data_IF_481345422871
#
_entry.id   IF_481345422871
#
_cell.length_a   1.000
_cell.length_b   1.000
_cell.length_c   1.000
_cell.angle_alpha   90.00
_cell.angle_beta   90.00
_cell.angle_gamma   90.00
#
_symmetry.space_group_name_H-M   'P 1'
#
loop_
_entity.id
_entity.type
_entity.pdbx_description
1 polymer ?
#
# COMPACT_ATOMS: atom_id res chain seq x y z
N UNK A 1 49.58 -14.27 14.14
CA UNK A 1 50.58 -13.39 13.49
C UNK A 1 51.67 -14.34 12.54
N UNK A 2 51.97 -14.48 11.31
CA UNK A 2 52.21 -15.15 10.30
C UNK A 2 53.98 -14.67 10.41
N UNK A 3 54.78 -15.57 10.48
CA UNK A 3 56.45 -15.72 10.48
C UNK A 3 56.66 -15.63 9.35
N UNK A 4 58.30 -15.54 8.97
CA UNK A 4 58.48 -15.64 7.55
C UNK A 4 58.55 -17.32 7.31
N UNK A 5 59.31 -17.42 8.41
CA UNK A 5 59.19 -19.22 8.42
C UNK A 5 57.76 -20.09 8.10
N UNK A 6 56.41 -19.57 8.56
CA UNK A 6 55.60 -19.78 8.40
C UNK A 6 55.32 -19.80 6.55
N UNK A 7 55.82 -18.18 5.86
CA UNK A 7 55.13 -17.69 4.46
C UNK A 7 56.17 -18.95 3.90
N UNK A 8 57.29 -19.18 4.27
CA UNK A 8 57.82 -20.21 3.10
C UNK A 8 57.49 -21.81 3.38
N UNK A 9 56.38 -22.07 4.47
CA UNK A 9 56.39 -23.41 5.02
C UNK A 9 57.40 -24.11 5.38
N UNK A 10 58.53 -23.71 6.53
CA UNK A 10 59.66 -23.67 7.18
C UNK A 10 59.90 -23.81 8.49
N UNK A 11 60.90 -24.10 9.28
CA UNK A 11 61.38 -24.24 10.76
C UNK A 11 62.60 -23.80 10.94
N UNK A 12 62.81 -23.18 12.22
CA UNK A 12 63.65 -23.21 12.80
C UNK A 12 64.88 -24.22 12.74
N UNK A 13 64.45 -25.34 13.10
CA UNK A 13 65.59 -26.83 13.02
C UNK A 13 65.35 -27.17 11.88
N UNK A 14 65.17 -26.35 10.64
CA UNK A 14 65.49 -27.18 9.28
C UNK A 14 67.24 -26.51 8.48
N UNK A 15 67.68 -27.40 7.95
CA UNK A 15 68.91 -26.79 7.56
C UNK A 15 69.51 -25.82 6.30
N UNK A 16 69.84 -25.09 6.39
CA UNK A 16 70.34 -23.81 5.32
C UNK A 16 69.99 -24.86 3.64
N UNK A 17 70.45 -25.57 3.39
CA UNK A 17 70.06 -26.07 2.55
C UNK A 17 69.02 -26.85 1.70
N UNK A 18 67.74 -27.08 2.84
CA UNK A 18 66.30 -27.45 3.25
C UNK A 18 65.32 -26.41 3.07
N UNK A 19 66.00 -25.17 3.42
CA UNK A 19 65.41 -23.82 3.21
C UNK A 19 65.53 -23.50 2.09
N UNK A 20 66.86 -23.44 1.08
CA UNK A 20 67.16 -23.51 -0.49
C UNK A 20 66.07 -23.71 -1.15
N UNK A 21 65.83 -25.06 -0.86
CA UNK A 21 65.21 -26.65 -1.63
C UNK A 21 63.85 -25.66 -1.73
N UNK A 22 63.34 -25.28 -0.23
CA UNK A 22 61.79 -24.95 -0.42
C UNK A 22 61.73 -23.78 -1.18
N UNK A 23 62.69 -22.61 -1.17
CA UNK A 23 62.32 -21.74 -1.56
C UNK A 23 62.48 -21.59 -3.22
N UNK A 24 63.23 -22.33 -3.79
CA UNK A 24 63.42 -22.78 -5.44
C UNK A 24 61.97 -23.78 -5.83
N UNK A 25 61.26 -24.73 -4.90
CA UNK A 25 60.33 -25.10 -5.31
C UNK A 25 58.75 -23.99 -4.81
N UNK A 26 58.82 -23.28 -3.81
CA UNK A 26 58.01 -22.01 -3.92
C UNK A 26 57.90 -20.96 -4.86
N UNK A 27 59.37 -20.52 -4.84
CA UNK A 27 59.25 -19.50 -6.03
C UNK A 27 58.99 -20.08 -7.81
N UNK A 28 59.59 -21.78 -7.77
CA UNK A 28 58.76 -21.92 -9.15
C UNK A 28 57.33 -21.87 -9.42
N UNK A 29 56.63 -22.22 -7.98
CA UNK A 29 55.34 -22.08 -8.40
C UNK A 29 54.45 -20.76 -8.03
N UNK A 30 55.14 -19.85 -7.72
CA UNK A 30 55.13 -18.26 -7.69
C UNK A 30 55.42 -17.75 -9.02
N UNK A 31 56.08 -17.84 -9.48
CA UNK A 31 56.78 -17.23 -10.40
C UNK A 31 55.56 -16.60 -11.44
N UNK A 32 55.58 -15.22 -11.65
CA UNK A 32 54.57 -14.70 -12.54
C UNK A 32 54.60 -15.12 -14.11
N UNK A 33 55.54 -15.70 -14.59
CA UNK A 33 55.40 -16.39 -15.80
C UNK A 33 55.03 -17.87 -15.80
N UNK A 34 54.77 -18.10 -14.83
CA UNK A 34 54.02 -19.57 -15.00
C UNK A 34 52.27 -19.59 -14.22
N UNK A 35 51.97 -18.34 -14.06
CA UNK A 35 50.95 -18.33 -13.75
C UNK A 35 50.35 -17.90 -11.86
N UNK A 36 51.95 -17.41 -11.13
CA UNK A 36 51.90 -16.82 -10.21
C UNK A 36 51.47 -15.31 -9.78
N UNK A 37 51.41 -14.96 -8.45
CA UNK A 37 51.62 -13.82 -8.53
C UNK A 37 53.01 -12.51 -8.21
N UNK A 38 53.23 -11.62 -9.06
CA UNK A 38 53.81 -10.60 -8.83
C UNK A 38 54.67 -10.28 -7.44
N UNK A 39 53.18 -9.66 -6.67
CA UNK A 39 53.43 -9.27 -5.23
C UNK A 39 53.57 -11.18 -4.57
N UNK A 40 53.11 -11.67 -4.50
CA UNK A 40 53.45 -13.37 -3.79
C UNK A 40 55.05 -13.66 -3.93
N UNK A 41 55.52 -13.70 -4.85
CA UNK A 41 57.06 -13.77 -5.68
C UNK A 41 57.59 -12.82 -4.27
N UNK A 42 57.07 -11.71 -4.24
CA UNK A 42 57.89 -10.67 -3.85
C UNK A 42 57.91 -10.97 -2.10
N UNK A 43 56.88 -11.61 -1.77
CA UNK A 43 57.03 -11.93 -0.51
C UNK A 43 57.79 -13.14 0.23
N UNK A 44 57.78 -14.14 -1.04
CA UNK A 44 58.55 -15.24 -0.60
C UNK A 44 60.17 -15.38 -0.87
N UNK A 45 60.34 -14.61 -2.13
CA UNK A 45 61.94 -13.37 -1.89
C UNK A 45 62.22 -12.93 -0.62
N UNK A 46 61.17 -12.21 -0.33
CA UNK A 46 61.55 -11.06 1.39
C UNK A 46 61.42 -12.02 2.77
N UNK A 47 60.74 -13.31 2.56
CA UNK A 47 60.66 -14.66 3.64
C UNK A 47 62.39 -14.95 3.18
N UNK A 48 62.69 -15.77 2.88
CA UNK A 48 63.62 -16.23 2.35
C UNK A 48 64.72 -15.24 3.09
N UNK A 49 65.08 -14.18 2.21
CA UNK A 49 66.03 -13.67 2.72
C UNK A 49 66.10 -13.21 3.91
N UNK A 50 64.76 -13.17 4.71
CA UNK A 50 64.65 -12.84 6.25
C UNK A 50 65.02 -14.06 7.17
N UNK A 51 64.74 -15.28 6.54
CA UNK A 51 65.08 -16.58 7.29
C UNK A 51 66.65 -16.96 6.99
N UNK A 52 67.38 -16.23 5.61
CA UNK A 52 68.38 -16.61 5.87
C UNK A 52 69.56 -15.32 6.45
N UNK A 53 68.80 -14.63 7.35
CA UNK A 53 69.85 -13.60 8.23
C UNK A 53 69.16 -14.20 9.72
N UNK A 54 68.65 -15.13 10.16
CA UNK A 54 68.41 -15.51 11.45
C UNK A 54 67.15 -14.82 11.92
N UNK A 55 66.40 -14.44 10.79
CA UNK A 55 65.07 -13.44 11.38
C UNK A 55 63.82 -14.31 11.06
N UNK A 56 63.93 -15.21 10.87
CA UNK A 56 62.67 -16.69 10.36
C UNK A 56 61.46 -16.14 11.47
N UNK A 57 61.66 -16.35 12.84
CA UNK A 57 60.95 -16.31 13.56
C UNK A 57 60.01 -14.36 14.07
N UNK A 58 60.59 -13.80 13.55
CA UNK A 58 60.23 -12.45 13.12
C UNK A 58 59.00 -12.69 12.70
N UNK A 59 57.85 -11.96 12.97
CA UNK A 59 56.37 -11.42 12.31
C UNK A 59 56.69 -10.85 10.87
N UNK A 60 56.28 -11.19 9.86
CA UNK A 60 56.48 -10.96 8.31
C UNK A 60 55.80 -10.06 8.07
N UNK A 61 54.18 -9.85 8.67
CA UNK A 61 53.36 -8.78 8.10
C UNK A 61 52.90 -8.69 9.78
N UNK A 62 53.26 -6.98 9.90
CA UNK A 62 52.86 -6.34 10.92
C UNK A 62 51.72 -5.93 10.53
N UNK A 63 50.37 -6.38 11.08
CA UNK A 63 49.01 -5.92 11.21
C UNK A 63 49.42 -4.56 11.56
N UNK A 64 49.24 -3.37 10.72
CA UNK A 64 49.03 -2.05 11.20
C UNK A 64 47.77 -1.89 10.91
N UNK A 65 46.76 -1.96 12.47
CA UNK A 65 45.60 -1.82 12.53
C UNK A 65 45.31 -0.46 12.74
N UNK A 66 45.40 0.07 11.47
CA UNK A 66 45.17 1.79 11.71
C UNK A 66 43.64 1.55 12.60
N UNK A 67 43.80 2.00 13.97
CA UNK A 67 42.82 2.55 14.53
C UNK A 67 41.82 3.90 14.21
N UNK A 68 41.46 3.20 13.02
CA UNK A 68 40.58 4.55 11.75
C UNK A 68 39.48 4.93 12.85
N UNK A 69 39.79 6.37 13.26
CA UNK A 69 38.59 7.05 14.12
C UNK A 69 37.17 7.35 13.69
N UNK A 70 37.23 6.66 12.26
CA UNK A 70 35.59 6.10 11.53
C UNK A 70 34.91 4.77 11.85
N UNK A 71 36.08 3.96 13.11
CA UNK A 71 35.36 3.02 13.18
C UNK A 71 34.69 3.22 14.49
N UNK A 72 35.45 3.80 15.48
CA UNK A 72 34.11 4.35 16.08
C UNK A 72 33.40 4.92 16.00
N UNK A 73 32.69 6.17 14.95
CA UNK A 73 31.87 6.54 14.67
C UNK A 73 30.81 5.65 13.61
N UNK A 74 30.93 4.16 13.20
CA UNK A 74 30.45 3.28 12.67
C UNK A 74 29.96 2.32 14.04
N UNK A 75 30.49 2.49 14.91
CA UNK A 75 29.88 1.75 16.05
C UNK A 75 29.04 2.36 17.14
N UNK A 76 29.39 3.48 16.99
CA UNK A 76 28.27 4.43 17.59
C UNK A 76 26.56 4.33 16.66
N UNK A 77 27.13 4.24 15.35
CA UNK A 77 25.94 4.48 14.08
C UNK A 77 25.14 3.21 14.47
N UNK A 78 25.91 2.44 14.44
CA UNK A 78 24.97 0.70 14.81
C UNK A 78 24.77 0.80 16.20
N UNK A 79 25.07 1.09 17.36
CA UNK A 79 24.00 1.16 18.61
C UNK A 79 23.32 1.72 18.18
N UNK A 80 23.27 3.26 17.91
CA UNK A 80 21.93 4.23 16.95
C UNK A 80 20.80 3.15 16.60
N UNK A 81 21.45 2.29 15.69
CA UNK A 81 20.43 1.93 14.49
C UNK A 81 20.09 0.03 15.59
N UNK A 82 20.41 -0.14 16.53
CA UNK A 82 20.20 -1.01 16.90
C UNK A 82 18.95 -0.91 17.93
N UNK A 83 18.88 0.41 18.63
CA UNK A 83 18.41 0.68 19.49
C UNK A 83 16.72 1.68 19.02
N UNK A 84 17.26 2.05 17.29
CA UNK A 84 15.49 2.69 16.91
C UNK A 84 14.74 1.52 16.73
N UNK A 85 15.77 0.02 16.05
CA UNK A 85 15.35 -1.07 15.62
C UNK A 85 14.38 -1.71 16.80
N UNK A 86 15.03 -1.62 18.10
CA UNK A 86 14.24 -1.90 19.34
C UNK A 86 13.09 -1.54 19.61
N UNK A 87 12.82 0.14 19.52
CA UNK A 87 11.66 1.03 19.61
C UNK A 87 11.15 0.89 18.42
N UNK A 88 11.19 0.35 16.99
CA UNK A 88 10.24 0.29 16.06
C UNK A 88 9.68 -1.10 16.16
N UNK A 89 10.28 -1.95 16.47
CA UNK A 89 9.72 -3.52 16.99
C UNK A 89 8.38 -3.16 18.48
N UNK A 90 9.38 -2.76 19.13
CA UNK A 90 8.15 -2.65 20.20
C UNK A 90 6.70 -1.60 20.39
N UNK A 91 7.57 -0.74 18.97
CA UNK A 91 5.69 -0.34 18.50
C UNK A 91 5.15 -0.62 17.19
N UNK A 92 5.32 -1.47 17.07
CA UNK A 92 5.24 -2.54 16.11
C UNK A 92 3.73 -3.51 16.55
N UNK A 93 4.56 -4.36 17.85
CA UNK A 93 4.05 -5.01 18.48
C UNK A 93 2.89 -4.51 19.25
N UNK A 94 2.81 -3.26 19.90
CA UNK A 94 2.03 -2.56 20.23
C UNK A 94 0.78 -2.02 18.98
N UNK A 95 1.29 -1.78 18.15
CA UNK A 95 -0.12 -1.19 16.64
C UNK A 95 -0.66 -2.82 16.58
N UNK A 96 0.22 -3.76 16.29
CA UNK A 96 -0.59 -5.21 15.81
C UNK A 96 -1.83 -5.40 17.43
N UNK A 97 -1.32 -5.61 18.42
CA UNK A 97 -2.06 -5.66 19.53
C UNK A 97 -3.06 -4.57 19.45
N UNK A 98 -2.91 -3.83 19.21
CA UNK A 98 -4.17 -2.92 18.86
C UNK A 98 -5.60 -3.03 17.87
N UNK A 99 -4.57 -3.48 17.18
CA UNK A 99 -5.33 -3.70 15.17
C UNK A 99 -6.21 -5.15 15.78
N UNK A 100 -5.49 -6.34 16.41
CA UNK A 100 -5.93 -7.49 17.10
C UNK A 100 -7.45 -7.00 17.72
N UNK A 101 -7.26 -5.96 18.94
CA UNK A 101 -8.40 -5.32 19.93
C UNK A 101 -9.63 -5.02 18.88
N UNK A 102 -9.05 -3.92 18.22
CA UNK A 102 -10.11 -3.23 17.12
C UNK A 102 -11.23 -4.25 15.90
N UNK A 103 -9.92 -5.67 16.02
CA UNK A 103 -10.95 -6.45 14.81
C UNK A 103 -11.93 -7.46 15.80
N UNK A 104 -11.36 -7.79 17.20
CA UNK A 104 -12.08 -8.40 18.14
C UNK A 104 -13.83 -7.37 18.06
N UNK A 105 -13.23 -6.39 18.21
CA UNK A 105 -14.64 -5.19 18.82
C UNK A 105 -15.30 -5.20 17.80
N UNK A 106 -14.74 -5.08 16.30
CA UNK A 106 -15.87 -4.95 15.42
C UNK A 106 -16.66 -6.43 14.77
N UNK A 107 -15.76 -7.36 15.19
CA UNK A 107 -16.32 -8.66 15.02
C UNK A 107 -17.43 -9.13 15.86
N UNK A 108 -17.37 -8.41 17.28
CA UNK A 108 -18.35 -8.56 18.04
C UNK A 108 -19.68 -7.85 17.71
N UNK A 109 -19.30 -6.28 17.17
CA UNK A 109 -20.03 -5.66 16.87
C UNK A 109 -21.20 -6.19 15.29
N UNK A 110 -20.11 -6.89 14.81
CA UNK A 110 -20.93 -7.48 13.44
C UNK A 110 -21.79 -8.54 14.14
N UNK A 111 -21.41 -8.99 14.75
CA UNK A 111 -22.44 -10.49 14.98
C UNK A 111 -23.54 -10.13 16.21
N UNK A 112 -23.41 -8.60 17.03
CA UNK A 112 -24.64 -8.50 17.62
C UNK A 112 -25.61 -7.74 16.34
N UNK A 113 -24.97 -7.16 15.70
CA UNK A 113 -25.62 -6.35 14.37
C UNK A 113 -26.65 -7.79 13.57
N UNK A 114 -26.13 -8.54 13.75
CA UNK A 114 -26.62 -10.13 12.88
C UNK A 114 -27.96 -10.24 14.13
N UNK A 115 -27.63 -10.47 15.09
CA UNK A 115 -28.51 -11.00 15.60
C UNK A 115 -29.81 -9.81 15.90
N UNK A 116 -29.36 -8.74 15.99
CA UNK A 116 -30.65 -7.73 15.94
C UNK A 116 -31.66 -7.54 14.59
N UNK A 117 -31.02 -8.03 13.55
CA UNK A 117 -31.57 -8.54 12.16
C UNK A 117 -32.37 -9.34 12.15
N UNK A 118 -32.37 -10.66 12.68
CA UNK A 118 -32.91 -11.81 13.24
C UNK A 118 -34.72 -11.24 14.71
N UNK A 119 -34.03 -10.71 15.50
CA UNK A 119 -35.37 -10.43 16.47
C UNK A 119 -35.81 -9.33 15.68
N UNK A 120 -35.42 -8.34 14.91
CA UNK A 120 -36.32 -7.49 13.74
C UNK A 120 -37.35 -8.02 12.58
N UNK A 121 -36.97 -9.17 12.34
CA UNK A 121 -37.85 -10.37 11.71
C UNK A 121 -38.82 -10.91 12.38
N UNK A 122 -38.00 -11.31 13.10
CA UNK A 122 -39.34 -12.58 14.50
C UNK A 122 -39.81 -11.50 14.49
N UNK A 123 -39.34 -9.99 15.20
CA UNK A 123 -40.83 -9.19 16.05
C UNK A 123 -41.60 -8.54 14.97
N UNK A 124 -41.25 -8.47 13.34
CA UNK A 124 -42.07 -8.28 12.54
C UNK A 124 -43.04 -9.35 12.06
N UNK A 125 -42.72 -10.82 12.35
CA UNK A 125 -43.50 -12.34 12.01
C UNK A 125 -44.27 -11.95 13.14
N UNK A 126 -44.23 -12.06 14.31
CA UNK A 126 -44.83 -12.12 15.96
C UNK A 126 -46.10 -10.38 15.51
N UNK A 127 -45.98 -9.64 15.05
CA UNK A 127 -46.59 -8.78 14.86
C UNK A 127 -48.03 -8.80 13.80
N UNK A 128 -47.62 -9.40 12.51
CA UNK A 128 -48.69 -9.81 11.48
C UNK A 128 -49.18 -11.17 12.25
N UNK A 129 -49.00 -11.65 12.88
CA UNK A 129 -49.12 -13.08 13.62
C UNK A 129 -50.71 -12.68 14.87
N UNK A 130 -49.99 -11.59 15.68
CA UNK A 130 -51.32 -10.68 16.47
C UNK A 130 -52.14 -10.12 15.56
N UNK A 131 -51.97 -9.62 14.45
CA UNK A 131 -52.80 -8.83 13.44
C UNK A 131 -53.62 -9.86 12.83
N UNK A 132 -53.25 -11.16 12.34
CA UNK A 132 -54.35 -12.46 12.39
C UNK A 132 -54.85 -12.62 12.89
N UNK A 133 -54.46 -13.49 14.18
CA UNK A 133 -55.17 -13.84 15.37
C UNK A 133 -56.37 -12.80 16.00
N UNK A 134 -55.74 -11.62 15.72
CA UNK A 134 -56.81 -10.70 16.18
C UNK A 134 -58.11 -10.44 15.70
N UNK A 135 -57.93 -10.72 14.30
CA UNK A 135 -59.41 -10.43 13.06
C UNK A 135 -59.84 -11.95 13.24
N UNK A 136 -59.45 -13.20 13.42
CA UNK A 136 -59.79 -14.70 13.95
C UNK A 136 -60.88 -14.40 15.24
N UNK A 137 -60.18 -13.59 16.32
CA UNK A 137 -61.13 -13.01 17.75
C UNK A 137 -62.22 -12.45 17.15
N UNK A 138 -61.70 -11.62 16.42
CA UNK A 138 -63.13 -10.57 16.53
C UNK A 138 -64.04 -11.18 15.38
N UNK A 139 -63.66 -12.19 14.47
CA UNK A 139 -64.37 -12.55 13.15
C UNK A 139 -65.68 -14.07 14.09
N UNK A 140 -64.87 -14.86 14.84
CA UNK A 140 -65.34 -15.33 16.29
C UNK A 140 -66.28 -15.03 17.22
N UNK A 141 -65.74 -13.59 17.59
CA UNK A 141 -66.78 -13.16 18.58
C UNK A 141 -68.18 -12.66 17.87
N UNK A 142 -67.67 -12.35 16.52
CA UNK A 142 -69.73 -11.66 15.92
C UNK A 142 -69.81 -12.93 15.62
N UNK A 143 -69.37 -14.09 15.42
CA UNK A 143 -70.36 -15.60 15.07
C UNK A 143 -70.75 -15.63 16.34
N UNK A 144 -70.45 -15.38 17.20
CA UNK A 144 -70.97 -16.29 18.73
C UNK A 144 -71.84 -15.00 19.32
N UNK A 145 -71.87 -13.65 18.39
CA UNK A 145 -73.03 -12.82 18.86
C UNK A 145 -74.16 -13.03 17.69
N UNK A 146 -73.81 -13.24 16.63
CA UNK A 146 -75.02 -13.88 15.88
C UNK A 146 -75.32 -15.02 16.11
N UNK A 147 -74.92 -15.94 16.74
CA UNK A 147 -75.64 -17.24 17.27
C UNK A 147 -76.21 -17.30 18.55
N UNK A 148 -75.65 -16.18 19.48
CA UNK A 148 -76.34 -15.90 20.74
C UNK A 148 -77.87 -15.15 20.09
N UNK A 149 -78.15 -14.67 19.08
CA UNK A 149 -79.23 -13.47 18.41
C UNK A 149 -80.09 -14.46 18.20
N UNK A 150 -79.32 -15.73 17.12
CA UNK A 150 -81.10 -16.37 16.79
C UNK A 150 -81.06 -17.66 17.54
N UNK A 151 -80.18 -17.73 18.65
CA UNK A 151 -81.23 -18.59 19.71
C UNK A 151 -81.81 -17.67 21.01
N UNK A 152 -81.86 -16.39 20.62
CA UNK A 152 -82.91 -15.78 21.12
C UNK A 152 -84.28 -15.16 20.19
N UNK A 153 -84.12 -15.63 18.76
CA UNK A 153 -85.09 -15.49 18.31
C UNK A 153 -86.31 -16.73 18.36
N UNK A 154 -85.32 -17.79 18.35
CA UNK A 154 -86.01 -19.36 18.50
C UNK A 154 -86.86 -19.51 19.77
N UNK A 155 -86.76 -18.89 21.29
CA UNK A 155 -87.15 -18.92 22.58
C UNK A 155 -88.07 -17.72 22.44
N UNK A 156 -88.58 -16.86 21.43
CA UNK A 156 -89.47 -16.19 21.73
C UNK A 156 -91.09 -16.89 21.16
N UNK A 157 -91.05 -18.11 21.05
CA UNK A 157 -92.19 -18.68 21.03
C UNK A 157 -92.66 -20.11 22.18
N UNK A 158 -92.01 -19.71 23.19
CA UNK A 158 -93.00 -20.12 24.65
C UNK A 158 -92.48 -19.24 25.66
N UNK A 159 -93.73 -19.27 26.19
CA UNK A 159 -93.24 -19.09 27.85
C UNK A 159 -93.57 -17.22 28.82
N UNK A 160 -93.92 -17.96 29.73
CA UNK A 160 -94.56 -16.52 30.19
C UNK A 160 -94.27 -16.97 32.05
N UNK A 161 -93.08 -16.10 32.52
CA UNK A 161 -92.69 -16.60 33.92
C UNK A 161 -91.74 -15.92 34.44
N UNK A 162 -91.72 -15.08 35.20
CA UNK A 162 -91.49 -15.11 36.69
C UNK A 162 -89.93 -14.54 36.90
N UNK A 163 -89.55 -13.84 37.23
CA UNK A 163 -88.58 -13.38 38.38
C UNK A 163 -87.29 -13.49 38.23
N UNK A 164 -86.23 -12.72 38.81
CA UNK A 164 -85.02 -12.49 40.17
C UNK A 164 -83.64 -12.43 39.79
N UNK A 165 -83.26 -11.38 40.25
CA UNK A 165 -81.86 -11.68 41.00
C UNK A 165 -80.19 -11.49 39.96
N UNK A 166 -79.58 -10.39 40.24
CA UNK A 166 -78.46 -10.10 40.94
C UNK A 166 -77.13 -10.05 40.01
N UNK A 167 -76.39 -9.70 40.44
CA UNK A 167 -74.78 -9.78 40.39
C UNK A 167 -74.09 -10.13 38.90
N UNK A 168 -72.95 -9.21 38.61
CA UNK A 168 -71.85 -8.34 39.16
C UNK A 168 -70.80 -7.89 37.93
N UNK A 169 -70.33 -7.02 38.04
CA UNK A 169 -68.73 -6.94 37.75
C UNK A 169 -68.53 -6.45 36.30
N UNK A 170 -68.61 -5.33 36.11
CA UNK A 170 -67.51 -4.13 34.86
C UNK A 170 -66.41 -4.82 34.83
N UNK A 171 -65.46 -4.74 34.03
CA UNK A 171 -64.94 -2.95 33.14
C UNK A 171 -65.19 -2.96 32.03
N UNK A 172 -65.62 -1.43 32.27
CA UNK A 172 -65.83 -0.12 31.08
C UNK A 172 -64.46 -0.19 30.85
N UNK A 173 -63.96 -0.57 29.15
CA UNK A 173 -63.33 0.02 28.56
C UNK A 173 -63.67 1.57 27.85
N UNK A 174 -63.24 2.37 28.36
CA UNK A 174 -63.19 3.77 28.07
C UNK A 174 -61.83 3.89 26.97
N UNK A 175 -62.71 4.53 25.81
CA UNK A 175 -61.73 4.56 24.77
C UNK A 175 -61.18 6.06 24.97
N UNK A 176 -59.97 5.86 25.10
CA UNK A 176 -59.18 7.56 25.29
C UNK A 176 -58.83 7.92 23.77
N UNK A 177 -60.02 8.66 23.13
CA UNK A 177 -59.76 9.41 22.24
C UNK A 177 -59.11 10.76 23.04
N UNK A 178 -57.86 10.36 22.73
CA UNK A 178 -56.81 11.56 23.27
C UNK A 178 -55.27 11.16 22.65
N UNK A 179 -54.78 11.15 20.98
CA UNK A 179 -53.93 11.21 20.74
C UNK A 179 -53.82 11.42 19.09
N UNK A 180 -54.37 12.37 18.51
CA UNK A 180 -54.19 12.78 17.07
C UNK A 180 -54.88 14.60 16.86
N UNK A 181 -54.22 15.18 17.95
CA UNK A 181 -53.86 16.58 17.42
C UNK A 181 -52.75 16.81 18.26
N UNK A 182 -51.39 16.21 16.81
CA UNK A 182 -50.39 17.20 17.56
C UNK A 182 -49.42 16.44 16.44
N UNK A 183 -49.87 16.45 15.21
CA UNK A 183 -48.63 16.55 14.16
C UNK A 183 -49.16 17.98 12.80
N UNK A 184 -49.51 18.60 13.21
CA UNK A 184 -49.09 19.71 12.08
C UNK A 184 -48.03 20.56 12.18
N UNK A 185 -46.93 20.59 12.60
CA UNK A 185 -46.13 21.57 12.47
C UNK A 185 -44.76 21.53 12.20
N UNK A 186 -44.58 19.82 12.22
CA UNK A 186 -42.78 19.44 11.54
C UNK A 186 -42.70 19.53 10.40
N UNK A 187 -43.97 20.31 9.54
CA UNK A 187 -43.77 19.77 7.71
C UNK A 187 -42.97 20.74 7.25
N UNK A 188 -42.10 21.90 8.28
CA UNK A 188 -41.49 22.98 6.92
C UNK A 188 -39.66 23.05 6.91
N UNK A 189 -39.41 22.29 7.83
CA UNK A 189 -38.09 22.44 7.88
C UNK A 189 -37.24 20.66 6.77
N UNK A 190 -38.09 19.63 6.78
CA UNK A 190 -36.90 18.70 6.41
C UNK A 190 -37.72 18.38 4.83
N UNK A 191 -38.87 19.92 4.50
CA UNK A 191 -38.55 19.59 2.72
C UNK A 191 -37.10 20.51 2.81
N UNK A 192 -36.63 21.69 3.11
CA UNK A 192 -35.28 22.10 2.84
C UNK A 192 -34.24 21.41 3.19
N UNK A 193 -34.34 20.17 3.87
CA UNK A 193 -33.16 19.32 3.79
C UNK A 193 -33.51 18.27 2.83
N UNK A 194 -34.55 18.31 2.52
CA UNK A 194 -34.66 17.05 1.47
C UNK A 194 -34.65 17.78 0.13
N UNK A 195 -35.01 18.54 0.27
CA UNK A 195 -34.40 19.08 -1.33
C UNK A 195 -33.20 19.43 -1.96
N UNK A 196 -32.20 20.35 -0.27
CA UNK A 196 -31.21 20.37 -0.79
C UNK A 196 -30.34 18.64 -1.00
N UNK A 197 -30.96 17.60 -0.38
CA UNK A 197 -30.12 16.52 -0.45
C UNK A 197 -30.55 15.87 -1.79
N UNK A 198 -31.31 16.32 -2.56
CA UNK A 198 -31.91 15.73 -3.70
C UNK A 198 -31.43 16.38 -4.98
N UNK A 199 -31.04 17.98 -5.16
CA UNK A 199 -30.32 18.76 -5.57
C UNK A 199 -29.37 18.45 -5.63
N UNK A 200 -28.22 17.93 -4.87
CA UNK A 200 -26.63 17.79 -4.65
C UNK A 200 -26.19 16.70 -5.59
N UNK A 201 -26.79 15.11 -5.54
CA UNK A 201 -26.56 14.51 -6.46
C UNK A 201 -26.85 15.10 -7.74
N UNK A 202 -27.81 15.39 -8.53
CA UNK A 202 -28.21 15.71 -9.74
C UNK A 202 -27.28 16.47 -10.37
N UNK A 203 -26.71 17.82 -9.26
CA UNK A 203 -25.49 18.69 -9.51
C UNK A 203 -24.49 18.10 -9.76
N UNK A 204 -23.77 16.79 -9.05
CA UNK A 204 -22.44 15.86 -9.16
C UNK A 204 -22.60 15.32 -10.60
N UNK A 205 -24.01 14.91 -10.91
CA UNK A 205 -24.30 13.87 -12.33
C UNK A 205 -24.43 14.74 -13.20
N UNK A 206 -24.77 15.90 -13.17
CA UNK A 206 -24.99 16.82 -14.07
C UNK A 206 -23.03 18.03 -14.80
N UNK A 207 -22.38 17.47 -13.65
CA UNK A 207 -20.92 18.24 -13.50
C UNK A 207 -20.03 16.77 -14.36
N UNK A 208 -20.12 15.53 -14.01
CA UNK A 208 -19.60 14.42 -14.09
C UNK A 208 -20.33 14.26 -16.15
N UNK A 209 -21.41 14.08 -16.21
CA UNK A 209 -21.88 14.66 -17.86
C UNK A 209 -21.02 15.51 -18.97
N UNK A 210 -20.30 16.79 -18.25
CA UNK A 210 -19.83 17.85 -18.99
C UNK A 210 -18.73 17.42 -19.52
N UNK A 211 -17.85 17.39 -20.95
CA UNK A 211 -16.62 17.08 -21.24
C UNK A 211 -15.14 17.82 -20.56
N UNK A 212 -14.34 17.12 -20.00
CA UNK A 212 -13.93 17.78 -18.40
C UNK A 212 -12.76 18.79 -19.43
N UNK A 213 -13.14 19.22 -19.85
CA UNK A 213 -12.20 20.66 -20.85
C UNK A 213 -11.72 22.18 -19.95
N UNK A 214 -13.21 22.41 -19.52
CA UNK A 214 -13.20 23.85 -19.82
C UNK A 214 -13.81 24.52 -18.61
N UNK A 215 -13.87 24.28 -17.37
CA UNK A 215 -14.31 24.36 -16.07
C UNK A 215 -13.60 25.26 -14.99
N UNK A 216 -12.13 25.05 -15.36
CA UNK A 216 -11.48 26.78 -13.94
C UNK A 216 -11.56 27.18 -14.54
N UNK A 217 -11.09 28.12 -15.29
CA UNK A 217 -11.38 29.20 -16.03
C UNK A 217 -12.61 30.19 -15.37
N UNK A 218 -13.62 29.48 -16.25
CA UNK A 218 -14.62 30.34 -15.84
C UNK A 218 -15.26 30.66 -14.58
N UNK A 219 -14.87 30.07 -13.70
CA UNK A 219 -15.16 30.10 -11.92
C UNK A 219 -14.07 31.60 -11.94
N UNK A 220 -12.94 31.51 -12.29
CA UNK A 220 -12.16 32.22 -11.74
C UNK A 220 -12.07 34.11 -12.45
N UNK A 221 -12.82 33.94 -13.85
CA UNK A 221 -13.19 35.05 -14.40
C UNK A 221 -14.16 35.98 -13.71
N UNK A 222 -15.30 35.64 -13.17
CA UNK A 222 -15.93 36.32 -11.79
C UNK A 222 -15.69 36.80 -11.11
N UNK A 223 -14.37 36.61 -10.96
CA UNK A 223 -13.62 37.39 -9.33
C UNK A 223 -12.34 38.68 -10.33
N UNK A 224 -12.18 38.95 -11.21
CA UNK A 224 -11.49 39.65 -11.68
C UNK A 224 -11.71 40.90 -12.24
N UNK A 225 -11.72 41.93 -11.21
CA UNK A 225 -12.34 43.25 -11.47
C UNK A 225 -11.34 43.54 -13.17
N UNK A 226 -12.08 44.39 -13.64
CA UNK A 226 -11.27 45.03 -14.97
C UNK A 226 -10.69 45.73 -14.86
N UNK A 227 -8.85 45.83 -16.19
CA UNK A 227 -8.13 46.76 -15.46
C UNK A 227 -8.50 48.30 -15.95
N UNK A 228 -8.28 48.87 -15.73
CA UNK A 228 -8.38 50.52 -15.53
C UNK A 228 -6.93 50.89 -16.86
N UNK A 229 -7.67 51.59 -17.63
CA UNK A 229 -6.99 51.68 -19.37
C UNK A 229 -5.49 52.78 -19.16
N UNK A 230 -4.52 52.05 -19.77
CA UNK A 230 -3.39 52.96 -19.72
C UNK A 230 -3.80 54.75 -20.58
N UNK A 231 -2.70 55.36 -20.27
CA UNK A 231 -2.88 57.03 -19.90
C UNK A 231 -1.62 57.34 -19.88
N UNK A 232 -0.77 57.10 -21.17
CA UNK A 232 0.07 57.18 -21.03
C UNK A 232 0.62 58.98 -20.97
N UNK A 233 1.32 59.12 -19.90
CA UNK A 233 2.35 60.24 -20.11
C UNK A 233 3.48 60.12 -19.82
N UNK A 234 4.74 60.49 -20.03
CA UNK A 234 6.30 59.99 -19.89
C UNK A 234 6.58 61.69 -19.00
N UNK A 235 6.89 60.58 -17.27
CA UNK A 235 7.01 61.42 -16.24
C UNK A 235 9.21 60.82 -15.97
N UNK A 236 9.45 62.09 -16.39
CA UNK A 236 10.86 61.95 -16.17
C UNK A 236 11.18 61.18 -14.49
N UNK A 237 12.21 59.88 -14.69
CA UNK A 237 12.92 59.08 -13.22
C UNK A 237 13.54 60.27 -12.66
N UNK A 238 13.44 60.88 -11.87
CA UNK A 238 14.84 61.20 -10.64
C UNK A 238 14.87 59.56 -10.07
N UNK A 239 15.31 58.81 -10.20
CA UNK A 239 15.36 57.40 -8.98
C UNK A 239 16.36 57.82 -7.91
N UNK A 240 15.81 57.95 -6.91
CA UNK A 240 15.83 57.77 -5.44
C UNK A 240 16.66 56.52 -5.39
N UNK A 241 17.79 56.45 -4.80
CA UNK A 241 18.47 54.76 -4.84
C UNK A 241 17.98 53.99 -3.83
N UNK A 242 17.30 54.74 -2.78
CA UNK A 242 15.78 54.42 -1.82
C UNK A 242 14.82 53.00 -2.71
N UNK A 243 14.72 53.50 -3.56
CA UNK A 243 13.12 52.72 -4.33
C UNK A 243 14.25 52.02 -5.23
N UNK A 244 15.43 51.71 -5.80
CA UNK A 244 15.68 50.74 -6.33
C UNK A 244 16.26 49.49 -5.25
N UNK A 245 16.65 50.12 -4.02
CA UNK A 245 16.74 48.68 -2.94
C UNK A 245 15.36 48.04 -2.55
N UNK A 246 14.21 48.85 -2.68
CA UNK A 246 13.12 48.02 -2.30
C UNK A 246 12.94 47.33 -3.54
N UNK A 247 13.12 47.61 -4.77
CA UNK A 247 12.41 46.84 -6.12
C UNK A 247 13.17 45.63 -6.17
N UNK A 248 14.72 45.59 -5.80
CA UNK A 248 15.62 44.55 -5.94
C UNK A 248 14.99 43.69 -5.09
N UNK A 249 14.47 44.26 -3.30
CA UNK A 249 14.34 43.20 -2.38
C UNK A 249 12.75 42.57 -3.36
N UNK A 250 11.56 43.65 -3.53
CA UNK A 250 10.53 42.77 -4.17
C UNK A 250 10.99 42.02 -5.11
N UNK A 251 11.56 41.91 -6.08
CA UNK A 251 12.15 41.38 -7.74
C UNK A 251 12.43 39.87 -6.35
N UNK A 252 13.49 39.64 -5.41
CA UNK A 252 13.94 38.54 -4.61
C UNK A 252 13.04 37.96 -3.65
N UNK A 253 12.11 38.89 -3.72
CA UNK A 253 10.58 37.66 -2.90
C UNK A 253 9.62 37.40 -4.07
N UNK A 254 9.88 37.61 -5.09
CA UNK A 254 8.68 37.47 -6.56
C UNK A 254 9.57 36.30 -7.24
N UNK A 255 10.55 35.57 -6.61
CA UNK A 255 11.86 34.42 -6.95
C UNK A 255 10.73 33.29 -5.99
N UNK A 256 10.71 33.51 -5.48
CA UNK A 256 9.82 32.49 -4.27
C UNK A 256 8.74 31.41 -4.69
N UNK A 257 7.95 32.09 -5.63
CA UNK A 257 6.54 31.34 -6.54
C UNK A 257 7.03 30.85 -7.35
N UNK A 258 7.99 29.79 -7.42
CA UNK A 258 8.35 28.25 -8.35
C UNK A 258 6.76 27.97 -8.38
N UNK A 259 6.64 28.28 -9.29
CA UNK A 259 5.31 27.65 -10.14
C UNK A 259 5.13 25.62 -9.92
N UNK A 260 4.43 25.07 -9.20
CA UNK A 260 4.50 23.99 -9.35
C UNK A 260 4.71 22.43 -10.17
N UNK A 261 5.59 22.46 -10.41
CA UNK A 261 5.83 21.96 -11.44
C UNK A 261 5.00 20.58 -11.90
N UNK A 262 4.12 20.54 -13.21
CA UNK A 262 2.97 19.61 -13.21
C UNK A 262 3.41 18.16 -12.74
N UNK A 263 2.54 17.42 -12.23
CA UNK A 263 2.76 16.52 -11.90
C UNK A 263 3.02 15.61 -12.54
N UNK A 264 4.18 14.96 -12.83
CA UNK A 264 4.84 13.96 -13.90
C UNK A 264 3.98 12.93 -13.60
N UNK A 265 3.53 12.23 -14.96
CA UNK A 265 2.77 11.71 -15.32
C UNK A 265 3.51 10.14 -14.65
N UNK A 266 2.51 9.70 -14.21
CA UNK A 266 3.28 7.91 -13.70
C UNK A 266 3.07 7.22 -14.46
N UNK A 267 4.08 6.42 -14.86
CA UNK A 267 4.54 5.50 -15.98
C UNK A 267 3.43 4.37 -15.85
N UNK A 268 2.84 3.92 -16.87
CA UNK A 268 1.57 3.21 -16.83
C UNK A 268 1.66 1.91 -18.33
N UNK A 269 1.65 0.63 -17.76
CA UNK A 269 2.33 -0.51 -19.07
C UNK A 269 0.93 -0.68 -19.62
N UNK A 270 1.27 -1.07 -20.92
CA UNK A 270 0.88 -1.36 -21.74
C UNK A 270 0.42 -3.14 -21.37
N UNK A 271 -1.15 -3.37 -21.57
CA UNK A 271 -2.08 -4.95 -21.34
C UNK A 271 -1.81 -5.24 -22.54
N UNK A 272 -0.56 -6.79 -22.21
CA UNK A 272 -0.85 -7.98 -23.00
C UNK A 272 -1.30 -8.93 -23.27
N UNK A 273 -2.20 -9.49 -24.25
CA UNK A 273 -2.85 -11.13 -23.62
C UNK A 273 -2.12 -12.22 -23.94
N UNK A 274 -0.71 -12.40 -24.45
CA UNK A 274 -0.05 -13.28 -24.48
C UNK A 274 0.37 -13.15 -22.77
N UNK A 275 0.03 -14.42 -22.38
CA UNK A 275 1.25 -15.02 -21.10
C UNK A 275 2.32 -15.87 -21.02
N UNK A 276 3.00 -15.65 -20.52
CA UNK A 276 4.47 -17.16 -20.09
C UNK A 276 5.65 -16.92 -21.32
N UNK A 277 5.50 -15.60 -21.81
CA UNK A 277 6.40 -15.01 -22.59
C UNK A 277 7.26 -13.49 -22.23
N UNK A 278 8.48 -13.64 -22.21
CA UNK A 278 9.13 -12.12 -22.08
C UNK A 278 9.17 -11.35 -23.24
N UNK A 279 8.48 -10.05 -23.03
CA UNK A 279 8.75 -8.85 -24.13
C UNK A 279 8.81 -7.99 -23.84
N UNK A 280 9.21 -7.33 -24.81
CA UNK A 280 9.86 -5.53 -24.81
C UNK A 280 8.42 -4.50 -25.36
N UNK A 281 8.11 -3.77 -24.89
CA UNK A 281 7.42 -2.63 -24.61
C UNK A 281 7.82 -0.85 -23.98
N UNK A 282 7.18 -0.33 -24.46
CA UNK A 282 6.96 1.06 -23.64
C UNK A 282 5.95 1.10 -23.37
N UNK A 283 6.16 2.16 -21.83
CA UNK A 283 5.71 3.06 -21.49
C UNK A 283 4.69 4.38 -21.76
N UNK A 284 3.70 4.23 -21.55
CA UNK A 284 2.36 4.91 -22.75
C UNK A 284 2.70 6.68 -22.60
N UNK A 285 3.37 7.15 -21.04
CA UNK A 285 3.47 8.58 -20.95
C UNK A 285 5.03 8.98 -21.24
N UNK A 286 5.93 8.12 -20.88
CA UNK A 286 7.31 8.64 -21.21
C UNK A 286 7.84 7.54 -22.32
N UNK A 287 7.57 7.03 -23.47
CA UNK A 287 8.16 6.05 -24.48
C UNK A 287 9.43 5.39 -23.51
N UNK A 288 9.81 5.37 -22.20
CA UNK A 288 10.91 4.40 -21.81
C UNK A 288 10.38 2.88 -22.04
N UNK A 289 11.19 2.24 -22.48
CA UNK A 289 11.40 1.07 -22.97
C UNK A 289 11.90 -0.07 -21.13
N UNK A 290 10.92 -1.07 -21.78
CA UNK A 290 10.75 -2.05 -20.58
C UNK A 290 10.63 -3.43 -20.74
N UNK A 291 10.62 -4.76 -19.97
CA UNK A 291 10.46 -5.69 -20.31
C UNK A 291 9.85 -6.23 -19.31
N UNK A 292 8.76 -6.93 -20.08
CA UNK A 292 7.55 -7.64 -18.91
C UNK A 292 7.32 -9.37 -18.78
N UNK A 293 7.20 -9.59 -18.17
CA UNK A 293 6.20 -10.90 -18.25
C UNK A 293 4.96 -11.43 -18.10
N UNK A 294 3.97 -11.43 -17.90
CA UNK A 294 2.43 -11.51 -17.44
C UNK A 294 2.44 -13.35 -16.84
N UNK A 295 1.37 -13.29 -15.69
CA UNK A 295 1.64 -14.82 -15.19
C UNK A 295 -0.14 -15.33 -16.08
N UNK A 296 -0.44 -16.15 -15.62
CA UNK A 296 -1.72 -16.90 -15.92
C UNK A 296 -2.73 -15.82 -15.22
N UNK A 297 -2.13 -15.62 -13.84
CA UNK A 297 -3.23 -14.70 -13.05
C UNK A 297 -3.09 -13.00 -13.36
N UNK A 298 -2.71 -13.08 -14.46
CA UNK A 298 -2.42 -11.55 -14.78
C UNK A 298 -1.53 -10.19 -14.09
N UNK A 299 -1.34 -10.83 -12.76
CA UNK A 299 -0.23 -10.14 -12.50
C UNK A 299 1.34 -9.98 -13.80
N UNK A 300 2.01 -8.70 -13.41
CA UNK A 300 3.43 -8.75 -14.34
C UNK A 300 4.74 -8.86 -13.37
N UNK A 301 5.54 -9.04 -13.71
CA UNK A 301 6.90 -8.69 -13.86
C UNK A 301 7.59 -7.79 -14.59
N UNK A 302 7.96 -6.41 -14.46
CA UNK A 302 8.43 -5.44 -15.10
C UNK A 302 10.36 -5.42 -14.92
N UNK A 303 11.20 -5.06 -15.97
CA UNK A 303 12.04 -4.98 -15.70
C UNK A 303 12.36 -3.27 -16.31
N UNK A 304 12.72 -2.37 -15.91
CA UNK A 304 12.72 -0.89 -16.77
C UNK A 304 14.38 -0.74 -16.82
N UNK A 305 15.00 0.90 -17.58
CA UNK A 305 15.91 1.27 -17.66
C UNK A 305 16.17 1.54 -16.13
N UNK A 306 15.87 1.25 -15.19
CA UNK A 306 16.14 1.53 -13.73
C UNK A 306 17.09 0.46 -13.03
N UNK A 307 16.81 -0.86 -14.04
CA UNK A 307 17.58 -2.01 -13.68
C UNK A 307 16.90 -3.00 -12.29
N UNK A 308 16.11 -2.35 -11.86
CA UNK A 308 15.36 -3.21 -10.85
C UNK A 308 14.02 -3.64 -11.24
N UNK A 309 13.44 -4.73 -10.82
CA UNK A 309 12.70 -5.81 -11.14
C UNK A 309 11.23 -5.23 -10.19
N UNK A 310 10.24 -4.87 -11.30
CA UNK A 310 9.02 -4.36 -10.11
C UNK A 310 8.22 -5.46 -10.23
N UNK A 311 7.14 -6.04 -9.55
CA UNK A 311 5.79 -6.90 -9.25
C UNK A 311 4.50 -6.21 -9.29
N UNK A 312 3.89 -5.98 -10.16
CA UNK A 312 2.75 -5.44 -10.96
C UNK A 312 1.89 -6.43 -10.41
N UNK A 313 1.37 -6.45 -8.98
CA UNK A 313 0.05 -7.25 -8.60
C UNK A 313 -1.29 -6.82 -9.08
N UNK A 314 -1.75 -7.66 -9.79
CA UNK A 314 -3.47 -7.75 -9.92
C UNK A 314 -4.08 -7.57 -9.19
N UNK A 315 -4.96 -6.54 -8.92
CA UNK A 315 -5.67 -6.18 -7.90
C UNK A 315 -7.11 -6.94 -7.89
N UNK A 316 -7.66 -7.62 -9.21
CA UNK A 316 -8.53 -8.52 -9.21
C UNK A 316 -8.20 -9.73 -8.56
N UNK A 317 -6.71 -10.19 -8.55
CA UNK A 317 -6.72 -11.53 -7.45
C UNK A 317 -6.80 -11.00 -5.98
N UNK A 318 -7.62 -11.76 -5.01
CA UNK A 318 -7.57 -11.65 -3.74
C UNK A 318 -6.22 -12.82 -3.42
N UNK A 319 -5.03 -11.93 -3.34
CA UNK A 319 -3.62 -12.20 -2.56
C UNK A 319 -4.16 -12.44 -0.78
N UNK A 320 -3.85 -13.77 -0.68
CA UNK A 320 -3.53 -14.19 0.09
C UNK A 320 -2.10 -13.66 1.16
N UNK A 321 -1.80 -12.54 1.83
CA UNK A 321 -0.84 -12.00 2.41
C UNK A 321 0.60 -12.12 1.77
N UNK A 322 0.93 -10.95 1.63
CA UNK A 322 1.85 -10.60 0.87
C UNK A 322 3.12 -10.35 1.08
N UNK A 323 3.84 -11.65 0.63
CA UNK A 323 5.21 -11.94 1.23
C UNK A 323 6.17 -10.31 1.44
N UNK A 324 6.97 -10.85 2.28
CA UNK A 324 7.73 -9.41 2.91
C UNK A 324 9.19 -8.89 2.09
N UNK A 325 9.43 -9.51 0.72
CA UNK A 325 10.33 -9.39 0.08
C UNK A 325 9.78 -8.02 -1.36
N UNK A 326 8.36 -8.13 -1.19
CA UNK A 326 7.31 -7.13 -1.94
C UNK A 326 7.18 -5.93 -1.21
N UNK A 327 7.98 -4.41 -1.08
CA UNK A 327 8.07 -3.40 -0.63
C UNK A 327 6.97 -2.66 -1.42
N UNK A 328 5.98 -2.08 -1.21
CA UNK A 328 4.97 -1.17 -1.57
C UNK A 328 5.41 0.10 -2.26
N UNK A 329 5.21 -0.07 -3.96
CA UNK A 329 5.45 1.52 -4.38
C UNK A 329 4.49 2.57 -4.08
N UNK A 330 3.38 1.79 -5.58
CA UNK A 330 2.78 2.53 -5.76
C UNK A 330 1.06 1.68 -6.49
N UNK A 331 -0.16 2.40 -6.61
CA UNK A 331 -1.18 2.06 -7.05
C UNK A 331 -1.41 2.59 -8.33
N UNK A 332 -2.06 1.90 -9.40
CA UNK A 332 -2.05 2.07 -10.20
C UNK A 332 -3.75 1.81 -10.54
N UNK A 333 -3.97 1.99 -11.98
CA UNK A 333 -5.49 1.71 -12.06
C UNK A 333 -5.83 0.19 -11.84
N UNK A 334 -5.35 -0.29 -12.44
CA UNK A 334 -5.64 -1.84 -12.21
C UNK A 334 -4.50 -2.91 -11.49
N UNK A 335 -3.55 -2.41 -11.12
CA UNK A 335 -2.09 -3.21 -10.31
C UNK A 335 -1.66 -2.25 -9.17
N UNK A 336 -1.43 -3.13 -8.22
CA UNK A 336 -0.54 -2.54 -7.15
C UNK A 336 0.76 -2.74 -7.58
N UNK A 337 1.63 -2.03 -7.49
CA UNK A 337 2.84 -2.22 -7.75
C UNK A 337 4.02 -2.53 -6.60
N UNK A 338 4.95 -3.11 -6.91
CA UNK A 338 5.77 -3.66 -5.51
C UNK A 338 7.40 -3.56 -6.22
N UNK A 339 8.06 -2.78 -5.05
CA UNK A 339 9.73 -3.26 -5.72
C UNK A 339 10.16 -4.09 -5.18
N UNK A 340 10.79 -4.86 -5.96
CA UNK A 340 11.56 -6.85 -5.34
C UNK A 340 12.98 -6.48 -4.72
N UNK A 341 13.47 -5.52 -3.71
CA UNK A 341 14.88 -5.51 -4.14
C UNK A 341 15.90 -6.93 -3.67
N UNK A 342 14.89 -8.09 -3.18
CA UNK A 342 15.49 -9.12 -2.79
C UNK A 342 14.62 -10.25 -3.03
N UNK A 343 14.99 -11.62 -2.66
CA UNK A 343 14.27 -12.72 -3.36
C UNK A 343 13.90 -13.28 -4.51
N UNK A 344 13.29 -14.10 -4.85
CA UNK A 344 13.12 -14.82 -5.97
C UNK A 344 12.43 -13.96 -6.91
N UNK A 345 13.30 -13.22 -8.06
CA UNK A 345 12.56 -12.67 -9.22
C UNK A 345 13.38 -11.42 -9.14
N UNK A 346 14.40 -11.07 -8.11
CA UNK A 346 14.76 -9.61 -7.85
C UNK A 346 16.08 -9.55 -8.56
N UNK A 347 16.92 -10.42 -8.97
CA UNK A 347 18.38 -10.34 -9.85
C UNK A 347 18.29 -10.76 -10.71
N UNK A 348 19.22 -10.83 -12.04
CA UNK A 348 19.60 -11.12 -13.07
C UNK A 348 19.99 -12.62 -13.56
N UNK A 349 20.39 -13.05 -12.69
CA UNK A 349 21.33 -14.24 -12.20
C UNK A 349 19.51 -15.11 -12.07
N UNK A 350 18.72 -15.10 -11.36
CA UNK A 350 18.02 -15.59 -11.10
C UNK A 350 17.22 -16.32 -12.20
N UNK A 351 16.56 -15.46 -13.03
CA UNK A 351 16.01 -15.47 -14.18
C UNK A 351 16.76 -15.65 -15.12
N UNK A 352 17.72 -15.49 -15.69
CA UNK A 352 19.22 -16.08 -16.32
C UNK A 352 19.20 -17.70 -16.16
N UNK A 353 19.02 -18.31 -15.20
CA UNK A 353 19.38 -19.27 -14.88
C UNK A 353 17.91 -20.18 -14.41
N UNK A 354 16.89 -19.50 -14.54
CA UNK A 354 15.73 -20.41 -14.20
C UNK A 354 14.94 -20.71 -15.58
N UNK A 355 14.05 -21.77 -15.43
CA UNK A 355 12.95 -22.18 -16.28
C UNK A 355 11.51 -21.55 -16.07
N UNK A 356 11.54 -21.32 -15.02
CA UNK A 356 9.96 -20.59 -14.03
C UNK A 356 10.77 -20.19 -12.83
N UNK A 357 9.89 -18.79 -12.57
CA UNK A 357 10.25 -18.45 -10.95
C UNK A 357 9.13 -18.32 -10.42
N UNK A 358 8.74 -18.55 -9.33
CA UNK A 358 7.59 -18.25 -7.91
C UNK A 358 7.25 -16.63 -6.88
N UNK A 359 6.40 -16.45 -7.66
CA UNK A 359 6.14 -14.97 -6.91
C UNK A 359 4.96 -14.73 -6.36
N UNK A 360 4.76 -14.76 -5.22
CA UNK A 360 3.51 -14.81 -4.70
C UNK A 360 2.21 -15.46 -4.87
N UNK A 361 2.97 -16.59 -4.96
CA UNK A 361 1.94 -17.95 -5.11
C UNK A 361 1.47 -17.91 -6.72
N UNK A 362 2.17 -17.17 -7.51
CA UNK A 362 1.86 -17.15 -8.71
C UNK A 362 3.25 -17.79 -9.80
N UNK A 363 3.03 -18.58 -10.56
CA UNK A 363 3.97 -18.84 -11.41
C UNK A 363 4.51 -18.28 -13.13
N UNK A 364 5.41 -17.52 -13.10
CA UNK A 364 6.29 -16.54 -14.31
C UNK A 364 7.09 -17.82 -14.61
N UNK A 365 6.87 -18.15 -16.30
CA UNK A 365 7.55 -19.02 -17.28
C UNK A 365 8.44 -18.48 -17.75
N UNK A 366 10.22 -18.45 -17.74
CA UNK A 366 10.91 -17.76 -18.14
C UNK A 366 11.48 -18.14 -19.32
N UNK A 367 10.34 -17.98 -20.53
CA UNK A 367 10.50 -18.08 -21.70
C UNK A 367 11.25 -16.98 -22.55
N UNK A 368 12.37 -16.97 -23.19
CA UNK A 368 12.65 -15.83 -24.21
C UNK A 368 13.27 -14.54 -23.18
N UNK A 369 13.37 -14.76 -22.06
CA UNK A 369 13.76 -13.43 -20.87
C UNK A 369 15.40 -13.06 -21.75
N UNK A 370 16.68 -14.09 -21.61
CA UNK A 370 17.98 -13.70 -22.59
C UNK A 370 17.57 -12.85 -23.67
N UNK A 371 16.93 -12.86 -24.50
CA UNK A 371 16.55 -12.20 -25.95
C UNK A 371 16.11 -10.42 -25.78
N UNK A 372 14.61 -10.69 -24.28
CA UNK A 372 14.19 -9.73 -24.38
C UNK A 372 14.89 -8.76 -23.11
N UNK A 373 15.44 -9.14 -22.78
CA UNK A 373 16.92 -8.22 -21.95
C UNK A 373 17.70 -7.66 -22.97
N UNK A 374 18.49 -8.64 -23.75
CA UNK A 374 19.51 -7.87 -24.71
C UNK A 374 18.77 -7.03 -25.09
N UNK A 375 17.30 -7.05 -26.33
CA UNK A 375 16.89 -5.89 -26.85
C UNK A 375 16.51 -4.71 -25.90
N UNK A 376 16.33 -4.82 -24.40
CA UNK A 376 16.24 -3.97 -23.32
C UNK A 376 17.54 -2.95 -23.55
N UNK A 377 18.40 -3.45 -23.39
CA UNK A 377 19.59 -2.82 -22.84
C UNK A 377 20.33 -1.78 -24.26
N UNK A 378 19.64 -2.59 -25.33
CA UNK A 378 20.01 -2.06 -26.14
C UNK A 378 19.29 -0.80 -26.71
N UNK A 379 18.03 -1.06 -26.01
CA UNK A 379 17.09 0.51 -26.28
C UNK A 379 17.13 1.37 -25.34
N UNK A 380 17.67 0.88 -23.86
CA UNK A 380 18.27 1.76 -23.10
C UNK A 380 19.42 2.22 -23.25
N UNK A 381 20.47 2.32 -24.22
CA UNK A 381 21.44 2.65 -24.58
C UNK A 381 20.99 3.99 -25.68
N UNK A 382 19.92 3.83 -26.38
CA UNK A 382 19.30 4.46 -27.79
C UNK A 382 18.97 6.23 -26.80
N UNK A 383 18.45 5.72 -25.72
CA UNK A 383 17.29 6.36 -25.06
C UNK A 383 18.34 7.51 -23.75
N UNK A 384 19.61 7.48 -23.48
CA UNK A 384 20.33 8.15 -22.92
C UNK A 384 21.39 9.27 -24.18
#
# INVERSE_FOLDING_TARGET
MTSFHDILGTNASMSRDDIKKRYKMLSNRSHPDKGGSKALMQMVRQAYEQVMKGNGEREAVRTIVKKDPSGEKYREQLKALEKIHEDLRFAFDENQSRLKKTEAELNHLRNTQSQSSVDDYELTQLRRENLRLKRELKETQLDLAAATRSKSTDVRARDYGSSDRNDTNSPTFTAATGAFQQVKNAGVEHKRKFMVMLLLPALIIAAMLLPAGEHISTILSFFDKPAAEENTRPVIMDVNPIDQAQREAQERESVVMSIPEKPKALPMLKLVRNHSRWHVDYFAENQMPYIAIRSEGGSYVVRSCDGIFKYYLNQNQRSRRLPANLIYERKDRHFAVYKMPYGNGSTLEQWSGSKSLLINDEYFPNAGFDMAYYELINACQVTR
#
